data_IF_855711967287
#
_entry.id   IF_855711967287
#
_cell.length_a   1.000
_cell.length_b   1.000
_cell.length_c   1.000
_cell.angle_alpha   90.00
_cell.angle_beta   90.00
_cell.angle_gamma   90.00
#
_symmetry.space_group_name_H-M   'P 1'
#
loop_
_entity.id
_entity.type
_entity.pdbx_description
1 polymer ?
#
# COMPACT_ATOMS: atom_id res chain seq x y z
N UNK A 1 -25.64 -7.26 6.51
CA UNK A 1 -24.76 -6.78 5.56
C UNK A 1 -23.88 -7.37 4.81
N UNK A 2 -23.69 -7.40 3.69
CA UNK A 2 -22.56 -8.04 3.16
C UNK A 2 -21.32 -7.47 2.58
N UNK A 3 -20.21 -7.43 2.88
CA UNK A 3 -19.09 -6.24 2.71
C UNK A 3 -18.67 -7.54 0.99
N UNK A 4 -18.51 -6.70 -0.29
CA UNK A 4 -18.13 -7.22 -1.16
C UNK A 4 -16.45 -7.29 -1.31
N UNK A 5 -16.15 -8.14 -0.15
CA UNK A 5 -14.69 -8.10 -0.13
C UNK A 5 -14.30 -10.04 -0.08
N UNK A 6 -13.78 -10.25 -1.12
CA UNK A 6 -13.30 -11.65 -1.40
C UNK A 6 -13.30 -12.14 0.15
N UNK A 7 -13.54 -13.29 0.35
CA UNK A 7 -13.10 -14.34 1.98
C UNK A 7 -11.87 -14.86 1.44
N UNK A 8 -11.28 -14.61 2.04
CA UNK A 8 -10.00 -15.89 1.25
C UNK A 8 -9.54 -16.21 2.74
N UNK A 9 -9.79 -17.39 3.23
CA UNK A 9 -9.07 -17.89 4.86
C UNK A 9 -7.39 -18.11 4.99
N UNK A 10 -6.71 -18.18 3.91
CA UNK A 10 -5.34 -18.46 3.24
C UNK A 10 -4.42 -16.83 3.19
N UNK A 11 -5.10 -15.53 3.08
CA UNK A 11 -4.97 -14.60 2.71
C UNK A 11 -4.68 -13.63 4.08
N UNK A 12 -3.23 -13.12 3.85
CA UNK A 12 -2.98 -12.20 5.47
C UNK A 12 -2.46 -10.92 4.89
N UNK A 13 -3.25 -9.71 5.29
CA UNK A 13 -2.92 -8.41 5.30
C UNK A 13 -1.94 -7.78 6.21
N UNK A 14 -1.19 -7.16 5.33
CA UNK A 14 -0.44 -6.62 6.44
C UNK A 14 -0.39 -4.71 6.00
N UNK A 15 -0.96 -4.19 7.46
CA UNK A 15 -0.85 -2.95 7.45
C UNK A 15 0.27 -1.98 7.84
N UNK A 16 0.67 -1.16 6.68
CA UNK A 16 1.70 0.10 7.00
C UNK A 16 1.07 0.90 7.15
N UNK A 17 1.49 1.93 8.36
CA UNK A 17 0.67 2.72 8.79
C UNK A 17 1.92 3.86 9.24
N UNK A 18 1.15 5.45 8.69
CA UNK A 18 2.49 6.36 9.14
C UNK A 18 2.44 6.73 10.52
N UNK A 19 3.38 6.87 11.34
CA UNK A 19 3.32 7.71 12.36
C UNK A 19 2.28 9.44 12.54
N UNK A 20 1.54 9.30 13.52
CA UNK A 20 0.34 9.76 13.92
C UNK A 20 -0.89 9.65 12.53
N UNK A 21 -0.83 8.75 12.12
CA UNK A 21 -2.19 8.52 11.43
C UNK A 21 -2.98 7.91 12.30
N UNK A 22 -3.60 8.40 12.83
CA UNK A 22 -4.95 7.91 13.94
C UNK A 22 -6.28 7.59 13.44
N UNK A 23 -6.70 8.44 11.95
CA UNK A 23 -7.78 7.65 11.05
C UNK A 23 -7.99 7.02 10.27
N UNK A 24 -6.54 6.65 9.98
CA UNK A 24 -6.14 5.06 9.33
C UNK A 24 -6.37 3.93 10.26
N UNK A 25 -5.87 4.15 11.46
CA UNK A 25 -6.07 3.30 12.91
C UNK A 25 -7.46 2.74 12.71
N UNK A 26 -8.26 3.98 13.12
CA UNK A 26 -9.65 3.90 13.04
C UNK A 26 -10.72 3.26 12.26
N UNK A 27 -10.03 3.64 10.71
CA UNK A 27 -10.56 2.53 9.57
C UNK A 27 -10.14 1.47 9.59
N UNK A 28 -8.86 0.81 9.69
CA UNK A 28 -8.51 -0.63 9.96
C UNK A 28 -9.31 -1.42 10.90
N UNK A 29 -9.78 -0.82 12.74
CA UNK A 29 -10.32 -1.18 13.04
C UNK A 29 -11.61 -1.97 12.20
N UNK A 30 -12.09 -0.40 12.15
CA UNK A 30 -13.50 -0.82 11.76
C UNK A 30 -13.66 -2.10 11.01
N UNK A 31 -12.97 -1.63 9.49
CA UNK A 31 -12.72 -2.80 8.35
C UNK A 31 -12.96 -4.31 8.99
N UNK A 32 -11.37 -4.58 9.27
CA UNK A 32 -11.65 -6.23 10.40
C UNK A 32 -12.72 -6.68 11.04
N UNK A 33 -12.91 -5.52 11.76
CA UNK A 33 -14.56 -5.81 12.83
C UNK A 33 -16.06 -6.11 12.32
N UNK A 34 -15.80 -5.16 10.67
CA UNK A 34 -16.71 -5.38 9.97
C UNK A 34 -16.87 -6.88 9.26
N UNK A 35 -15.39 -7.08 8.33
CA UNK A 35 -14.76 -8.43 8.00
C UNK A 35 -15.46 -9.85 8.67
N UNK A 36 -14.90 -10.06 10.17
CA UNK A 36 -15.24 -10.62 11.01
C UNK A 36 -16.70 -10.59 11.38
N UNK A 37 -17.64 -9.81 11.68
CA UNK A 37 -19.09 -9.77 11.63
C UNK A 37 -19.75 -10.66 10.42
N UNK A 38 -19.09 -10.07 9.23
CA UNK A 38 -20.12 -10.70 8.00
C UNK A 38 -19.52 -12.19 7.39
N UNK A 39 -18.55 -12.66 7.89
CA UNK A 39 -17.61 -14.00 7.47
C UNK A 39 -17.39 -14.98 8.69
N UNK A 40 -17.34 -14.24 9.82
CA UNK A 40 -16.78 -15.36 11.16
C UNK A 40 -15.29 -14.83 11.16
N UNK A 41 -14.45 -15.42 12.25
CA UNK A 41 -13.44 -15.07 12.72
C UNK A 41 -12.77 -16.00 12.09
N UNK A 42 -13.25 -17.31 11.71
CA UNK A 42 -12.33 -18.43 11.31
C UNK A 42 -12.11 -18.51 9.92
N UNK A 43 -12.99 -17.58 8.90
CA UNK A 43 -12.69 -17.47 7.64
C UNK A 43 -12.14 -15.97 7.17
N UNK A 44 -11.64 -15.24 7.75
CA UNK A 44 -11.41 -14.07 7.68
C UNK A 44 -9.94 -13.68 7.23
N UNK A 45 -9.27 -14.77 7.47
CA UNK A 45 -8.04 -14.99 7.35
C UNK A 45 -7.02 -14.44 8.20
N UNK A 46 -5.58 -13.67 8.06
CA UNK A 46 -4.92 -13.15 9.26
C UNK A 46 -4.32 -11.83 8.91
N UNK A 47 -4.46 -11.04 9.85
CA UNK A 47 -3.75 -9.24 9.31
C UNK A 47 -2.63 -8.85 10.70
N UNK A 48 -1.31 -8.32 10.54
CA UNK A 48 -0.89 -7.15 11.26
C UNK A 48 -0.39 -5.86 11.03
N UNK A 49 -0.34 -5.45 11.53
CA UNK A 49 -0.30 -3.69 11.79
C UNK A 49 1.53 -3.30 12.39
N UNK A 50 1.63 -2.62 11.65
CA UNK A 50 3.24 -1.98 11.58
C UNK A 50 2.82 -0.58 11.56
N UNK A 51 3.52 0.66 12.65
CA UNK A 51 3.23 1.81 12.85
C UNK A 51 4.90 2.43 12.13
N UNK A 52 5.02 3.11 10.83
CA UNK A 52 6.51 3.67 10.47
C UNK A 52 6.70 4.76 10.38
N UNK A 53 7.79 5.04 10.78
CA UNK A 53 7.84 6.63 10.80
C UNK A 53 7.77 7.11 9.71
N UNK A 54 7.09 8.54 9.71
CA UNK A 54 6.75 9.51 8.35
C UNK A 54 8.46 9.37 7.06
N UNK A 55 8.06 9.02 6.39
CA UNK A 55 9.48 9.30 5.45
C UNK A 55 9.57 10.88 5.04
N UNK A 56 8.90 12.02 5.58
CA UNK A 56 8.92 13.68 5.75
C UNK A 56 7.92 13.84 6.64
N UNK A 57 8.33 14.72 7.18
CA UNK A 57 7.55 15.49 8.26
C UNK A 57 7.08 16.76 7.73
N UNK A 58 5.65 17.39 8.14
CA UNK A 58 5.29 18.47 7.40
C UNK A 58 6.30 19.78 7.48
N UNK A 59 6.03 20.22 6.33
CA UNK A 59 7.31 21.84 6.71
C UNK A 59 9.39 21.57 6.42
N UNK A 60 9.44 20.11 6.27
CA UNK A 60 10.87 19.60 5.97
C UNK A 60 11.12 20.17 4.74
N UNK A 61 12.75 20.59 4.77
CA UNK A 61 13.15 21.23 3.30
C UNK A 61 13.34 20.32 2.56
N UNK A 62 13.36 20.28 1.29
CA UNK A 62 13.95 18.94 0.55
C UNK A 62 15.41 18.54 0.92
N UNK A 63 16.28 19.00 1.10
CA UNK A 63 17.68 19.24 1.44
C UNK A 63 17.49 17.92 2.79
N UNK A 64 16.90 18.17 3.60
CA UNK A 64 17.00 17.12 4.56
C UNK A 64 15.81 15.98 4.57
N UNK A 65 15.51 15.78 3.24
CA UNK A 65 14.65 14.16 3.17
C UNK A 65 15.58 13.35 2.83
N UNK A 66 16.41 13.19 2.01
CA UNK A 66 17.40 12.09 1.94
C UNK A 66 17.78 10.66 3.62
N UNK A 67 17.55 11.84 4.56
CA UNK A 67 18.17 11.30 5.96
C UNK A 67 16.73 10.51 6.40
N UNK A 68 15.68 11.01 6.41
CA UNK A 68 14.30 10.73 6.85
C UNK A 68 13.73 9.60 6.04
N UNK A 69 14.51 9.67 4.73
CA UNK A 69 13.92 8.78 3.70
C UNK A 69 14.54 7.02 4.07
N UNK A 70 15.95 7.68 4.11
CA UNK A 70 17.25 6.34 5.00
C UNK A 70 16.53 5.68 6.13
N UNK A 71 15.79 6.63 7.21
CA UNK A 71 15.34 5.90 8.24
C UNK A 71 14.35 5.51 7.97
N UNK A 72 13.27 5.67 6.72
CA UNK A 72 11.69 4.62 6.71
C UNK A 72 12.81 3.59 6.00
N UNK A 73 13.20 3.60 4.99
CA UNK A 73 13.77 2.55 4.41
C UNK A 73 14.57 1.24 5.24
N UNK A 74 15.05 1.48 6.55
CA UNK A 74 15.50 0.85 7.35
C UNK A 74 14.34 0.05 8.04
N UNK A 75 13.24 0.68 8.30
CA UNK A 75 11.85 -0.22 9.13
C UNK A 75 11.46 -0.96 7.88
N UNK A 76 11.18 -0.17 6.71
CA UNK A 76 10.49 -0.84 5.41
C UNK A 76 11.07 -2.24 5.31
N UNK A 77 12.41 -2.21 4.89
CA UNK A 77 12.85 -3.09 4.44
C UNK A 77 12.77 -4.94 4.99
N UNK A 78 13.08 -4.77 6.68
CA UNK A 78 12.41 -5.98 7.52
C UNK A 78 11.31 -6.73 7.46
N UNK A 79 9.68 -5.37 7.31
CA UNK A 79 8.86 -5.58 6.92
C UNK A 79 8.36 -6.08 6.23
N UNK A 80 9.11 -5.85 4.74
CA UNK A 80 8.80 -6.74 3.31
C UNK A 80 9.74 -8.29 3.31
N UNK A 81 10.42 -8.29 4.11
CA UNK A 81 11.52 -9.63 3.85
C UNK A 81 10.73 -10.50 4.89
N UNK A 82 9.88 -9.94 5.65
CA UNK A 82 9.55 -10.80 6.57
C UNK A 82 7.89 -11.23 6.71
N UNK A 83 8.03 -12.75 6.95
CA UNK A 83 7.09 -13.60 6.73
C UNK A 83 6.21 -13.75 7.72
N UNK A 84 4.50 -13.79 7.71
CA UNK A 84 4.36 -14.39 9.16
C UNK A 84 3.52 -15.60 8.88
N UNK A 85 4.04 -16.38 7.81
CA UNK A 85 3.70 -17.73 7.55
C UNK A 85 5.64 -18.70 7.32
N UNK A 86 5.29 -19.81 7.91
CA UNK A 86 6.35 -20.69 8.53
C UNK A 86 5.70 -22.19 7.39
N UNK A 87 7.12 -22.56 7.01
CA UNK A 87 7.19 -23.77 6.77
C UNK A 87 6.78 -24.40 5.12
N UNK A 88 6.02 -24.97 4.61
CA UNK A 88 5.58 -25.01 3.39
C UNK A 88 5.24 -24.45 2.50
N UNK A 89 4.62 -23.09 3.25
CA UNK A 89 4.11 -21.34 2.54
C UNK A 89 5.69 -20.97 2.05
N UNK A 90 6.75 -21.16 2.24
CA UNK A 90 7.78 -20.31 1.77
C UNK A 90 7.60 -19.32 0.84
N UNK A 91 6.72 -19.76 -0.76
CA UNK A 91 6.57 -19.39 -1.38
C UNK A 91 5.85 -17.98 -1.03
N UNK A 92 5.42 -17.80 -0.01
CA UNK A 92 4.41 -16.54 0.82
C UNK A 92 5.25 -15.82 1.41
N UNK A 93 6.34 -16.15 1.45
CA UNK A 93 7.31 -15.56 1.95
C UNK A 93 7.45 -13.53 1.65
N UNK A 94 7.11 -13.49 0.69
CA UNK A 94 7.24 -12.01 0.00
C UNK A 94 5.68 -11.19 0.02
N UNK A 95 5.04 -10.51 -0.02
CA UNK A 95 4.05 -9.67 -0.25
C UNK A 95 3.80 -9.98 -1.62
N UNK A 96 2.72 -10.36 -2.11
CA UNK A 96 2.35 -10.95 -3.86
C UNK A 96 2.02 -8.93 -4.24
N UNK A 97 1.11 -8.36 -3.62
CA UNK A 97 0.83 -7.23 -3.91
C UNK A 97 0.91 -5.99 -3.28
N UNK A 98 1.52 -4.81 -3.02
CA UNK A 98 1.71 -3.62 -1.97
C UNK A 98 0.80 -2.72 -2.26
N UNK A 99 -0.20 -2.53 -1.89
CA UNK A 99 -1.04 -1.42 -2.09
C UNK A 99 -1.24 -0.01 -1.75
N UNK A 100 -0.75 1.53 -1.95
CA UNK A 100 -0.94 2.67 -1.49
C UNK A 100 -1.07 3.70 -2.29
N UNK A 101 -2.22 4.28 -1.37
CA UNK A 101 -2.34 5.06 -2.00
C UNK A 101 -1.80 6.58 -1.01
N UNK A 102 -0.75 6.33 -0.42
CA UNK A 102 -0.16 7.22 0.68
C UNK A 102 1.63 8.25 0.07
N UNK A 103 1.12 9.53 0.55
CA UNK A 103 2.08 10.16 0.18
C UNK A 103 3.43 9.89 0.60
N UNK A 104 4.39 10.51 -0.13
CA UNK A 104 6.24 9.73 0.25
C UNK A 104 6.58 8.63 0.89
N UNK A 105 6.03 7.71 2.30
CA UNK A 105 6.10 6.43 2.56
C UNK A 105 5.87 5.46 1.75
N UNK A 106 4.53 5.85 1.10
CA UNK A 106 3.94 5.04 -0.47
C UNK A 106 5.21 4.86 -1.06
N UNK A 107 5.40 5.52 -1.43
CA UNK A 107 6.43 5.90 -2.52
C UNK A 107 7.89 5.26 -2.13
N UNK A 108 8.25 5.56 -0.86
CA UNK A 108 9.50 4.54 -0.23
C UNK A 108 8.89 3.02 -0.36
N UNK A 109 7.65 2.69 -0.28
CA UNK A 109 7.42 1.46 0.28
C UNK A 109 7.61 0.68 -1.47
N UNK A 110 7.44 1.36 -2.77
CA UNK A 110 7.82 0.99 -3.88
C UNK A 110 9.13 0.95 -4.70
N UNK A 111 9.93 2.20 -3.55
CA UNK A 111 11.10 2.09 -3.95
C UNK A 111 11.81 0.77 -3.57
N UNK A 112 11.70 0.72 -2.11
CA UNK A 112 12.23 -0.54 -1.66
C UNK A 112 11.88 -2.04 -2.07
N UNK A 113 10.83 -2.15 -2.60
CA UNK A 113 10.15 -3.16 -3.56
C UNK A 113 11.16 -3.25 -4.87
N UNK A 114 11.16 -2.22 -5.46
CA UNK A 114 12.07 -1.80 -6.68
C UNK A 114 13.08 -2.52 -6.45
N UNK A 115 13.87 -1.63 -5.50
CA UNK A 115 15.28 -2.07 -4.99
C UNK A 115 15.52 -3.53 -4.86
N UNK A 116 14.80 -4.21 -4.56
CA UNK A 116 14.64 -5.60 -4.10
C UNK A 116 14.73 -6.51 -5.05
N UNK A 117 13.69 -5.93 -6.16
CA UNK A 117 13.67 -6.63 -7.39
C UNK A 117 14.67 -6.20 -7.89
N UNK A 118 15.29 -5.37 -8.32
CA UNK A 118 16.68 -5.08 -9.67
C UNK A 118 18.20 -5.73 -8.88
N UNK A 119 17.94 -5.60 -7.48
CA UNK A 119 19.13 -6.67 -6.69
C UNK A 119 18.81 -8.38 -6.80
N UNK A 120 18.29 -8.59 -7.12
CA UNK A 120 17.75 -10.18 -7.63
C UNK A 120 16.97 -10.24 -6.03
N UNK A 121 17.23 -9.65 -4.86
CA UNK A 121 16.74 -10.49 -3.30
C UNK A 121 15.31 -11.10 -3.55
N UNK A 122 14.49 -10.68 -4.03
CA UNK A 122 12.71 -11.32 -4.01
C UNK A 122 12.74 -11.49 -5.42
N UNK A 123 11.92 -12.62 -6.17
CA UNK A 123 11.48 -12.75 -6.86
C UNK A 123 10.41 -11.92 -8.13
N UNK A 124 10.97 -11.65 -9.23
CA UNK A 124 10.29 -10.31 -10.14
C UNK A 124 8.78 -10.36 -9.80
N UNK A 125 8.05 -11.64 -10.44
CA UNK A 125 6.85 -11.76 -9.99
C UNK A 125 6.16 -11.65 -8.65
N UNK A 126 6.54 -11.13 -7.75
CA UNK A 126 6.57 -11.03 -5.77
C UNK A 126 6.09 -9.22 -5.84
N UNK A 127 5.78 -8.45 -4.42
CA UNK A 127 6.04 -7.43 -4.43
C UNK A 127 5.25 -6.37 -5.64
N UNK A 128 4.37 -6.83 -6.02
CA UNK A 128 3.57 -6.07 -7.23
C UNK A 128 3.09 -4.80 -6.79
N UNK A 129 3.50 -3.65 -6.98
CA UNK A 129 3.35 -2.17 -6.67
C UNK A 129 2.37 -1.60 -7.15
N UNK A 130 1.01 -1.55 -6.56
CA UNK A 130 -0.03 -0.85 -6.93
C UNK A 130 0.42 0.59 -6.76
N UNK A 131 -0.17 1.26 -7.02
CA UNK A 131 -0.60 2.86 -6.89
C UNK A 131 -1.74 3.36 -7.31
N UNK A 132 -2.89 3.89 -5.99
CA UNK A 132 -3.77 4.04 -6.57
C UNK A 132 -4.02 6.06 -5.91
N UNK A 133 -3.64 7.21 -6.84
CA UNK A 133 -4.28 8.20 -6.85
C UNK A 133 -5.64 8.42 -6.38
N UNK A 134 -6.23 9.09 -5.41
CA UNK A 134 -7.41 9.23 -4.48
C UNK A 134 -8.28 10.77 -5.62
N UNK A 135 -9.75 10.71 -5.69
CA UNK A 135 -10.51 11.77 -5.49
C UNK A 135 -9.73 13.01 -4.91
N UNK A 136 -9.26 13.34 -4.11
CA UNK A 136 -8.38 14.32 -3.63
C UNK A 136 -7.66 15.09 -4.36
N UNK A 137 -7.09 14.70 -5.05
CA UNK A 137 -6.91 15.60 -6.41
C UNK A 137 -7.87 15.81 -7.71
N UNK A 138 -8.30 16.70 -8.35
CA UNK A 138 -9.14 16.58 -9.48
C UNK A 138 -8.30 17.59 -10.54
N UNK A 139 -7.18 18.37 -10.39
CA UNK A 139 -6.56 19.09 -11.74
C UNK A 139 -5.62 18.64 -11.98
N UNK A 140 -4.64 17.86 -10.93
CA UNK A 140 -2.98 17.71 -11.46
C UNK A 140 -2.85 16.17 -10.26
N UNK A 141 -2.19 15.29 -10.77
CA UNK A 141 -1.59 14.57 -10.18
C UNK A 141 -0.71 14.82 -8.61
N UNK A 142 -0.51 14.10 -7.44
CA UNK A 142 0.24 14.18 -6.22
C UNK A 142 1.76 14.16 -6.35
N UNK A 143 2.12 14.80 -5.88
CA UNK A 143 3.82 14.67 -6.12
C UNK A 143 4.42 13.36 -5.78
N UNK A 144 3.86 12.41 -5.65
CA UNK A 144 3.90 10.61 -4.90
C UNK A 144 3.34 10.13 -6.28
N UNK A 145 2.29 10.97 -7.66
CA UNK A 145 2.06 10.25 -8.21
C UNK A 145 2.51 10.54 -9.66
N UNK A 146 2.71 11.86 -9.19
CA UNK A 146 3.79 12.61 -10.22
C UNK A 146 5.17 11.62 -10.30
N UNK A 147 6.08 11.24 -9.31
CA UNK A 147 7.10 10.39 -8.97
C UNK A 147 7.05 8.83 -9.48
N UNK A 148 5.64 8.42 -9.22
CA UNK A 148 5.42 6.60 -9.61
C UNK A 148 5.34 7.41 -11.17
N UNK A 149 4.68 8.06 -11.27
CA UNK A 149 4.39 8.15 -13.11
C UNK A 149 6.01 8.51 -14.02
N UNK A 150 6.51 9.10 -13.24
CA UNK A 150 7.65 9.66 -14.04
C UNK A 150 8.85 8.44 -13.30
N UNK A 151 8.78 7.75 -12.53
CA UNK A 151 10.45 6.96 -12.65
C UNK A 151 9.56 5.19 -12.77
N UNK A 152 8.50 4.86 -13.00
CA UNK A 152 7.97 3.49 -13.73
C UNK A 152 8.36 2.46 -12.91
N UNK A 153 8.61 2.75 -11.41
CA UNK A 153 8.26 1.67 -10.37
C UNK A 153 7.29 1.12 -10.42
N UNK A 154 6.15 1.85 -10.26
CA UNK A 154 4.75 0.88 -9.90
C UNK A 154 4.37 0.09 -10.69
N UNK A 155 4.19 -0.77 -10.93
CA UNK A 155 3.46 -2.47 -11.93
C UNK A 155 2.33 -1.65 -12.24
N UNK A 156 1.74 -0.78 -11.64
CA UNK A 156 0.42 -0.33 -12.06
C UNK A 156 0.08 1.10 -11.15
N UNK A 157 -0.34 1.85 -11.97
CA UNK A 157 -0.69 3.61 -11.89
C UNK A 157 -2.02 3.88 -12.14
N UNK A 158 -2.76 3.73 -10.67
CA UNK A 158 -4.45 3.96 -10.87
C UNK A 158 -4.47 5.16 -10.44
N UNK A 159 -5.39 6.23 -11.02
CA UNK A 159 -5.98 7.58 -11.24
C UNK A 159 -7.69 6.77 -10.70
N UNK A 160 -8.07 7.39 -9.67
CA UNK A 160 -9.66 8.01 -9.97
C UNK A 160 -10.47 8.68 -10.73
N UNK A 161 -9.74 10.14 -10.58
CA UNK A 161 -10.33 10.88 -11.26
C UNK A 161 -10.01 10.59 -12.88
N UNK A 162 -11.51 10.85 -13.83
CA UNK A 162 -11.09 10.77 -15.53
C UNK A 162 -10.04 11.72 -15.64
N UNK A 163 -10.49 12.83 -15.48
CA UNK A 163 -10.02 14.31 -16.14
C UNK A 163 -8.55 13.92 -15.91
N UNK A 164 -7.79 13.64 -14.61
CA UNK A 164 -6.97 13.62 -14.73
C UNK A 164 -5.74 11.91 -14.73
N UNK A 165 -6.82 11.33 -14.52
CA UNK A 165 -6.38 9.77 -16.02
C UNK A 165 -6.09 9.98 -17.59
N UNK A 166 -6.96 10.71 -17.63
CA UNK A 166 -6.64 11.37 -18.99
C UNK A 166 -5.27 12.33 -19.75
N UNK A 167 -5.09 13.18 -18.88
CA UNK A 167 -4.29 14.19 -18.71
C UNK A 167 -2.92 13.50 -18.73
N UNK A 168 -2.60 12.30 -18.23
CA UNK A 168 -1.96 11.95 -18.08
C UNK A 168 -1.14 10.59 -18.42
N UNK A 169 -2.65 10.10 -19.08
CA UNK A 169 -2.30 8.99 -19.88
C UNK A 169 -2.10 7.88 -19.52
N UNK A 170 -2.75 7.52 -18.11
CA UNK A 170 -2.63 6.16 -16.65
C UNK A 170 -4.78 5.70 -17.24
N UNK A 171 -4.57 4.82 -15.87
CA UNK A 171 -5.56 3.97 -16.13
C UNK A 171 -6.99 4.85 -15.28
N UNK A 172 -8.18 5.05 -15.65
CA UNK A 172 -9.05 5.39 -14.98
C UNK A 172 -9.77 4.09 -13.94
N UNK A 173 -9.71 3.97 -12.72
CA UNK A 173 -10.11 3.08 -11.32
C UNK A 173 -11.83 3.68 -11.11
N UNK A 174 -11.99 4.43 -11.43
CA UNK A 174 -13.20 5.39 -11.09
C UNK A 174 -13.76 4.91 -9.18
N UNK A 175 -14.78 4.99 -9.06
CA UNK A 175 -15.38 4.63 -7.41
C UNK A 175 -14.59 3.44 -7.37
N UNK A 176 -13.67 3.22 -6.78
CA UNK A 176 -13.43 2.35 -5.85
C UNK A 176 -14.20 1.96 -4.18
N UNK A 177 -15.08 1.78 -3.97
CA UNK A 177 -15.95 1.58 -2.53
C UNK A 177 -16.32 -0.09 -2.44
N UNK A 178 -15.90 -0.22 -1.36
CA UNK A 178 -16.24 -1.79 -1.05
C UNK A 178 -17.85 -1.53 -0.71
N UNK A 179 -18.70 -2.08 -1.65
CA UNK A 179 -19.98 -2.29 -1.49
C UNK A 179 -20.14 -2.43 -0.47
N UNK A 180 -21.39 -2.11 0.52
CA UNK A 180 -22.05 -2.60 1.35
C UNK A 180 -23.26 -3.01 1.20
N UNK A 181 -23.33 -4.39 1.08
CA UNK A 181 -24.99 -4.48 0.87
C UNK A 181 -25.89 -4.70 1.89
N UNK A 182 -26.87 -3.30 2.12
CA UNK A 182 -27.74 -3.42 3.08
C UNK A 182 -28.88 -5.01 3.26
#
# INVERSE_FOLDING_TARGET
>A
MEIGFPNVPSMHRRYLISSNDAMSLKHLKAFEDDLKTTHGENQVGTYDKYIVARARKIHQSLLTTPFTTLLSVTQIFPLLLSSPFKGVRSRQQFPDIILTNGPATGFIVGLVAYLLKICYIVPEDTMQVLYIESWARIRTLSLTGKLFHLTGIADLLLVQHEKVAEAYGVTNAGCMVVKRTG
#
